data_IF_775268201946
#
_entry.id   IF_775268201946
#
_cell.length_a   1.000
_cell.length_b   1.000
_cell.length_c   1.000
_cell.angle_alpha   90.00
_cell.angle_beta   90.00
_cell.angle_gamma   90.00
#
_symmetry.space_group_name_H-M   'P 1'
#
loop_
_entity.id
_entity.type
_entity.pdbx_description
1 polymer ?
#
# COMPACT_ATOMS: atom_id res chain seq x y z
N UNK A 1 14.34 33.51 21.39
CA UNK A 1 13.53 33.24 19.85
C UNK A 1 14.57 32.06 19.51
N UNK A 2 15.26 31.17 19.78
CA UNK A 2 16.06 30.15 19.15
C UNK A 2 15.30 28.44 19.92
N UNK A 3 14.52 29.08 21.07
CA UNK A 3 13.82 27.98 22.19
C UNK A 3 12.30 27.80 21.36
N UNK A 4 12.04 28.93 20.67
CA UNK A 4 10.45 28.74 20.35
C UNK A 4 10.74 28.03 18.87
N UNK A 5 11.47 28.23 18.51
CA UNK A 5 11.60 27.66 16.76
C UNK A 5 11.91 25.91 16.83
N UNK A 6 12.81 25.30 17.36
CA UNK A 6 13.00 24.39 18.20
C UNK A 6 11.43 23.19 18.51
N UNK A 7 11.11 24.35 19.27
CA UNK A 7 9.50 23.53 19.80
C UNK A 7 8.75 23.70 18.20
N UNK A 8 8.76 24.65 17.32
CA UNK A 8 7.64 24.32 16.57
C UNK A 8 8.04 23.64 15.31
N UNK A 9 9.58 22.90 15.42
CA UNK A 9 9.92 21.99 14.34
C UNK A 9 9.51 20.34 15.06
N UNK A 10 9.29 20.46 16.08
CA UNK A 10 9.43 19.33 16.97
C UNK A 10 7.27 18.48 16.76
N UNK A 11 6.74 19.80 16.77
CA UNK A 11 5.42 19.70 16.37
C UNK A 11 4.90 18.84 15.12
N UNK A 12 5.60 19.23 14.35
CA UNK A 12 5.70 18.58 12.78
C UNK A 12 6.05 17.20 12.30
N UNK A 13 5.93 16.30 13.96
CA UNK A 13 6.41 14.96 13.61
C UNK A 13 5.02 14.24 13.64
N UNK A 14 4.38 14.20 12.57
CA UNK A 14 3.36 14.00 12.11
C UNK A 14 3.34 12.55 12.15
N UNK A 15 2.68 11.71 12.65
CA UNK A 15 2.76 10.11 12.44
C UNK A 15 2.30 9.35 11.32
N UNK A 16 2.95 9.43 10.30
CA UNK A 16 2.55 8.92 8.78
C UNK A 16 2.04 7.60 9.07
N UNK A 17 0.87 7.33 8.84
CA UNK A 17 0.01 5.42 8.63
C UNK A 17 0.55 5.45 7.55
N UNK A 18 1.31 4.68 7.18
CA UNK A 18 1.64 4.06 5.90
C UNK A 18 0.86 3.63 5.13
N UNK A 19 0.08 2.38 6.14
CA UNK A 19 -0.65 1.20 5.57
C UNK A 19 -2.41 1.68 6.26
N UNK A 20 -3.26 1.43 5.84
CA UNK A 20 -4.59 1.47 6.24
C UNK A 20 -4.98 -0.20 7.16
N UNK A 21 -5.70 -0.27 7.69
CA UNK A 21 -5.73 -1.52 8.00
C UNK A 21 -6.64 -2.70 7.55
N UNK A 22 -7.20 -1.88 6.46
CA UNK A 22 -7.59 -2.74 5.07
C UNK A 22 -6.70 -4.11 5.29
N UNK A 23 -7.37 -5.28 5.08
CA UNK A 23 -6.53 -6.47 4.39
C UNK A 23 -7.72 -7.19 3.83
N UNK A 24 -8.05 -6.98 2.29
CA UNK A 24 -8.73 -7.36 1.23
C UNK A 24 -7.89 -8.01 0.04
N UNK A 25 -8.56 -9.01 -0.29
CA UNK A 25 -7.68 -9.56 -1.09
C UNK A 25 -8.46 -9.36 -2.83
N UNK A 26 -7.48 -9.86 -3.42
CA UNK A 26 -8.20 -10.10 -4.95
C UNK A 26 -9.40 -10.62 -5.51
N UNK A 27 -10.02 -11.75 -4.86
CA UNK A 27 -10.94 -12.28 -5.28
C UNK A 27 -12.36 -11.77 -4.19
N UNK A 28 -11.72 -10.74 -3.40
CA UNK A 28 -12.85 -9.50 -2.67
C UNK A 28 -13.32 -8.54 -3.91
N UNK A 29 -12.56 -8.49 -4.22
CA UNK A 29 -12.58 -7.20 -5.28
C UNK A 29 -13.72 -7.53 -6.95
N UNK A 30 -13.30 -8.85 -6.98
CA UNK A 30 -13.90 -9.47 -8.08
C UNK A 30 -15.63 -8.68 -8.31
N UNK A 31 -16.07 -8.45 -9.58
CA UNK A 31 -17.60 -8.61 -9.29
C UNK A 31 -17.95 -6.99 -9.91
N UNK A 32 -19.46 -6.73 -9.50
CA UNK A 32 -20.25 -5.66 -9.91
C UNK A 32 -19.62 -4.58 -8.89
N UNK A 33 -19.10 -3.77 -9.28
CA UNK A 33 -19.62 -2.64 -8.21
C UNK A 33 -20.35 -1.32 -8.81
N UNK A 34 -20.55 -0.37 -7.56
CA UNK A 34 -21.33 0.84 -7.78
C UNK A 34 -21.05 1.36 -7.32
N UNK A 35 -19.81 3.00 -8.39
CA UNK A 35 -19.41 4.04 -7.89
C UNK A 35 -20.58 5.35 -7.68
N UNK A 36 -20.48 5.67 -6.32
CA UNK A 36 -21.52 7.14 -6.69
C UNK A 36 -20.23 8.06 -6.26
N UNK A 37 -20.60 9.08 -7.06
CA UNK A 37 -20.04 10.51 -7.39
C UNK A 37 -20.50 11.58 -6.76
N UNK A 38 -19.53 12.44 -6.29
CA UNK A 38 -19.65 13.51 -5.82
C UNK A 38 -18.89 14.73 -5.92
N UNK A 39 -19.01 16.30 -5.64
CA UNK A 39 -17.98 16.95 -6.08
C UNK A 39 -17.39 16.94 -7.40
N UNK A 40 -18.03 17.15 -8.54
CA UNK A 40 -17.87 17.21 -9.57
C UNK A 40 -17.46 18.30 -10.67
N UNK A 41 -16.31 18.27 -11.23
CA UNK A 41 -15.79 19.57 -11.86
C UNK A 41 -14.88 20.31 -11.22
N UNK A 42 -13.88 19.69 -9.81
CA UNK A 42 -13.13 20.35 -9.63
C UNK A 42 -11.97 19.94 -9.86
N UNK A 43 -10.75 20.57 -9.40
CA UNK A 43 -9.06 20.69 -9.56
C UNK A 43 -8.66 19.67 -8.83
N UNK A 44 -7.24 19.12 -9.14
CA UNK A 44 -6.33 18.38 -8.06
C UNK A 44 -6.37 18.86 -6.47
N UNK A 45 -6.84 20.16 -6.07
CA UNK A 45 -6.91 20.41 -5.02
C UNK A 45 -8.07 19.98 -4.14
N UNK A 46 -9.18 19.10 -4.50
CA UNK A 46 -10.45 18.46 -3.87
C UNK A 46 -10.26 17.80 -2.72
N UNK A 47 -10.97 17.96 -2.10
CA UNK A 47 -10.96 17.67 -0.42
C UNK A 47 -12.23 16.42 -0.30
N UNK A 48 -11.73 15.23 -0.73
CA UNK A 48 -12.80 14.14 -0.53
C UNK A 48 -12.92 13.37 1.48
N UNK A 49 -12.12 14.08 2.07
CA UNK A 49 -12.16 13.73 3.12
C UNK A 49 -13.65 13.62 4.09
N UNK A 50 -14.45 14.15 3.38
CA UNK A 50 -16.06 13.96 3.81
C UNK A 50 -16.95 14.08 2.26
N UNK A 51 -17.34 12.78 2.37
CA UNK A 51 -18.36 12.89 0.71
C UNK A 51 -19.48 13.07 2.12
N UNK A 52 -20.17 14.06 2.14
CA UNK A 52 -21.62 14.85 2.38
C UNK A 52 -22.53 15.03 1.32
N UNK A 53 -23.88 14.37 1.08
CA UNK A 53 -24.57 14.83 0.15
C UNK A 53 -25.56 13.62 -0.78
N UNK A 54 -26.36 13.89 -1.56
CA UNK A 54 -26.74 13.14 -2.49
C UNK A 54 -25.82 12.95 -3.58
N UNK A 55 -25.60 11.52 -4.35
CA UNK A 55 -24.85 11.17 -5.26
C UNK A 55 -25.47 12.29 -6.71
N UNK A 56 -24.49 12.76 -6.90
CA UNK A 56 -24.41 13.13 -8.61
C UNK A 56 -24.85 12.55 -10.08
N UNK A 57 -24.08 11.37 -9.68
CA UNK A 57 -24.10 10.44 -10.71
C UNK A 57 -23.49 8.95 -9.76
N UNK A 58 -24.05 7.91 -10.59
CA UNK A 58 -23.64 6.92 -10.22
C UNK A 58 -23.46 5.70 -11.77
N UNK A 59 -22.11 5.19 -11.57
CA UNK A 59 -21.38 4.50 -12.38
C UNK A 59 -21.16 3.23 -12.04
N UNK A 60 -21.67 2.04 -12.80
CA UNK A 60 -22.00 0.59 -12.41
C UNK A 60 -20.51 -0.44 -13.25
N UNK A 61 -19.27 -0.98 -12.66
CA UNK A 61 -18.24 -1.29 -13.14
C UNK A 61 -18.26 -2.81 -12.58
N UNK A 62 -18.46 -3.63 -13.66
CA UNK A 62 -18.11 -4.95 -13.41
C UNK A 62 -16.25 -5.15 -13.37
N UNK A 63 -15.77 -6.07 -12.32
CA UNK A 63 -14.49 -6.27 -12.38
C UNK A 63 -14.05 -7.92 -12.42
N UNK A 64 -13.34 -7.89 -13.67
CA UNK A 64 -13.78 -9.39 -14.13
C UNK A 64 -12.00 -9.96 -13.90
N UNK A 65 -11.78 -11.36 -13.72
CA UNK A 65 -10.58 -11.55 -14.15
C UNK A 65 -9.84 -11.27 -15.33
N UNK A 66 -8.68 -11.01 -15.62
CA UNK A 66 -7.80 -10.82 -14.70
C UNK A 66 -7.32 -9.53 -13.88
N UNK A 67 -7.75 -8.59 -15.06
CA UNK A 67 -7.43 -7.33 -14.66
C UNK A 67 -8.42 -6.22 -15.75
N UNK A 68 -9.53 -6.48 -16.04
CA UNK A 68 -10.17 -6.52 -17.20
C UNK A 68 -11.94 -5.71 -16.17
N UNK A 69 -11.80 -4.41 -17.21
CA UNK A 69 -13.48 -3.78 -16.16
C UNK A 69 -13.95 -3.77 -17.29
N UNK A 70 -15.57 -3.65 -16.65
CA UNK A 70 -16.64 -3.20 -18.01
C UNK A 70 -17.64 -2.66 -17.20
N UNK A 71 -18.22 -1.19 -18.09
CA UNK A 71 -19.12 -0.35 -17.50
C UNK A 71 -20.16 -1.25 -18.23
N UNK A 72 -21.42 -0.68 -17.34
CA UNK A 72 -22.95 -0.65 -18.54
C UNK A 72 -23.42 -0.44 -19.78
N UNK A 73 -22.19 0.36 -20.28
CA UNK A 73 -22.35 0.64 -21.89
C UNK A 73 -21.33 -0.30 -22.81
N UNK A 74 -21.05 -0.84 -22.01
CA UNK A 74 -19.91 -2.36 -22.61
C UNK A 74 -18.64 -1.66 -22.93
N UNK A 75 -18.23 -0.13 -22.43
CA UNK A 75 -17.09 0.01 -22.51
C UNK A 75 -15.86 -0.73 -21.48
N UNK A 76 -14.98 -1.13 -22.03
CA UNK A 76 -13.85 -2.05 -21.42
C UNK A 76 -12.92 -0.90 -20.93
N UNK A 77 -11.96 -1.72 -19.80
CA UNK A 77 -10.37 -0.49 -19.71
C UNK A 77 -9.60 -1.73 -18.69
N UNK A 78 -9.09 -1.34 -17.60
CA UNK A 78 -8.40 -2.49 -16.69
C UNK A 78 -8.73 -1.97 -15.05
N UNK A 79 -8.13 -2.98 -14.72
CA UNK A 79 -8.05 -2.56 -13.09
C UNK A 79 -6.81 -3.31 -12.60
N UNK A 80 -6.06 -2.75 -11.19
CA UNK A 80 -5.32 -3.31 -10.35
C UNK A 80 -5.62 -3.51 -8.84
N UNK A 81 -5.46 -4.67 -8.23
CA UNK A 81 -5.26 -4.13 -6.79
C UNK A 81 -4.20 -3.71 -6.17
N UNK A 82 -4.26 -2.40 -5.23
CA UNK A 82 -2.99 -2.15 -4.51
C UNK A 82 -2.68 -2.89 -3.71
N UNK A 83 -1.60 -3.52 -3.36
CA UNK A 83 -1.73 -4.59 -2.35
C UNK A 83 -2.70 -5.24 -1.53
N UNK A 84 -3.36 -4.97 -0.23
CA UNK A 84 -4.85 -5.35 -0.13
C UNK A 84 -5.19 -3.91 0.50
N UNK A 85 -4.89 -2.95 0.17
CA UNK A 85 -5.23 -1.58 0.75
C UNK A 85 -6.85 -1.12 -0.42
N UNK A 86 -6.67 -1.18 -1.63
CA UNK A 86 -7.53 -0.28 -2.35
C UNK A 86 -7.20 -0.90 -3.77
N UNK A 87 -7.91 -0.14 -4.48
CA UNK A 87 -7.76 -0.76 -6.39
C UNK A 87 -7.91 0.76 -6.86
N UNK A 88 -7.34 0.97 -7.98
CA UNK A 88 -7.49 1.79 -9.31
C UNK A 88 -8.04 1.23 -10.51
N UNK A 89 -9.16 1.36 -10.89
CA UNK A 89 -10.21 0.98 -12.14
C UNK A 89 -9.43 2.38 -13.21
N UNK A 90 -9.30 2.47 -14.55
CA UNK A 90 -8.70 2.91 -15.67
C UNK A 90 -10.36 2.36 -17.00
N UNK A 91 -11.36 3.15 -16.91
CA UNK A 91 -12.01 3.08 -17.81
C UNK A 91 -12.68 4.23 -18.23
N UNK A 92 -13.14 4.02 -19.80
CA UNK A 92 -13.81 5.45 -20.48
C UNK A 92 -13.07 6.48 -20.12
N UNK A 93 -11.80 6.61 -20.63
CA UNK A 93 -10.68 7.96 -19.81
C UNK A 93 -10.65 8.50 -18.63
N UNK A 94 -11.89 7.74 -17.19
CA UNK A 94 -10.89 8.31 -16.02
C UNK A 94 -10.55 7.05 -15.23
N UNK A 95 -9.77 7.78 -14.44
CA UNK A 95 -9.64 7.14 -13.57
C UNK A 95 -9.80 6.98 -11.70
N UNK A 96 -10.04 5.98 -11.67
CA UNK A 96 -10.62 5.97 -10.20
C UNK A 96 -9.70 5.14 -8.99
N UNK A 97 -9.71 5.94 -7.71
CA UNK A 97 -8.64 5.69 -7.13
C UNK A 97 -9.57 5.01 -5.55
N UNK A 98 -9.95 4.97 -4.86
CA UNK A 98 -10.34 4.14 -3.63
C UNK A 98 -9.50 3.13 -2.59
N UNK A 99 -9.43 3.25 -1.39
CA UNK A 99 -9.18 2.20 -0.19
C UNK A 99 -10.05 1.72 0.20
N UNK A 100 -10.33 0.35 0.31
CA UNK A 100 -11.15 -0.46 1.09
C UNK A 100 -11.68 -0.17 2.50
N UNK A 101 -12.73 0.41 2.57
CA UNK A 101 -13.46 0.88 3.99
C UNK A 101 -12.96 -0.51 5.16
N UNK A 102 -12.28 0.87 6.16
CA UNK A 102 -12.02 -0.08 7.44
C UNK A 102 -13.37 -0.02 8.40
N UNK A 103 -13.05 -0.43 9.37
CA UNK A 103 -13.99 -0.68 10.53
C UNK A 103 -13.22 -0.04 11.64
N UNK A 104 -13.45 -1.03 12.81
CA UNK A 104 -12.43 -0.78 14.56
C UNK A 104 -10.82 -1.50 13.42
N UNK A 105 -9.90 -1.24 14.44
CA UNK A 105 -8.69 -1.77 14.25
C UNK A 105 -8.55 -3.39 13.18
N UNK A 106 -9.38 -4.26 13.23
CA UNK A 106 -9.43 -5.52 12.93
C UNK A 106 -10.16 -5.78 12.14
N UNK A 107 -11.31 -4.58 11.39
CA UNK A 107 -12.32 -5.14 10.77
C UNK A 107 -12.73 -4.41 9.48
N UNK A 108 -11.95 -5.45 8.27
CA UNK A 108 -12.33 -5.02 6.87
C UNK A 108 -13.56 -5.35 6.27
N UNK A 109 -13.91 -4.11 5.59
CA UNK A 109 -15.39 -3.81 4.67
C UNK A 109 -14.67 -3.96 3.53
N UNK A 110 -14.43 -5.01 2.37
CA UNK A 110 -13.85 -5.47 1.42
C UNK A 110 -14.88 -5.13 0.11
N UNK A 111 -16.25 -5.09 0.66
CA UNK A 111 -17.20 -4.67 -0.58
C UNK A 111 -17.64 -3.14 -0.59
N UNK A 112 -16.72 -2.46 0.30
CA UNK A 112 -16.90 -1.08 0.18
C UNK A 112 -15.25 -0.86 0.23
N UNK A 113 -15.53 1.14 -0.19
CA UNK A 113 -14.84 1.66 0.10
C UNK A 113 -14.63 3.03 0.99
N UNK A 114 -13.72 3.41 1.57
CA UNK A 114 -13.46 5.19 1.78
C UNK A 114 -14.01 5.89 0.71
N UNK A 115 -14.76 7.32 0.91
CA UNK A 115 -14.56 8.16 -0.21
C UNK A 115 -12.45 8.11 -1.16
N UNK A 116 -13.14 8.00 -2.23
CA UNK A 116 -11.86 8.18 -3.14
C UNK A 116 -11.94 9.08 -3.62
N UNK A 117 -11.27 9.72 -4.96
CA UNK A 117 -10.78 10.37 -6.32
C UNK A 117 -11.25 9.55 -7.36
N UNK A 118 -11.98 10.22 -8.29
CA UNK A 118 -12.16 9.91 -9.59
C UNK A 118 -11.75 11.46 -10.46
N UNK A 119 -10.96 11.28 -11.27
CA UNK A 119 -10.59 12.05 -12.37
C UNK A 119 -10.06 11.75 -13.89
N UNK A 120 -10.34 12.39 -14.77
CA UNK A 120 -9.94 12.15 -16.41
C UNK A 120 -8.63 11.80 -16.34
N UNK A 121 -8.33 10.82 -17.32
CA UNK A 121 -6.58 10.37 -17.63
C UNK A 121 -6.06 11.84 -17.79
N UNK A 122 -6.05 13.01 -18.02
CA UNK A 122 -5.25 13.90 -17.81
C UNK A 122 -5.16 15.12 -16.54
N UNK A 123 -6.03 14.32 -15.78
CA UNK A 123 -6.04 15.44 -14.62
C UNK A 123 -6.76 16.28 -14.51
N UNK A 124 -7.69 16.99 -15.22
CA UNK A 124 -8.20 17.67 -15.43
C UNK A 124 -9.67 18.32 -14.38
N UNK A 125 -10.05 17.10 -14.48
CA UNK A 125 -11.71 17.42 -13.77
C UNK A 125 -11.84 16.15 -12.99
N UNK A 126 -11.77 16.49 -11.77
CA UNK A 126 -11.62 15.77 -10.53
C UNK A 126 -13.49 15.70 -9.78
N UNK A 127 -13.35 14.48 -9.31
CA UNK A 127 -14.41 14.41 -8.30
C UNK A 127 -13.98 13.64 -6.89
N UNK A 128 -15.14 13.67 -6.26
CA UNK A 128 -14.84 12.51 -5.42
C UNK A 128 -15.92 11.35 -5.34
N UNK A 129 -15.64 9.78 -4.98
CA UNK A 129 -16.54 8.40 -5.17
C UNK A 129 -16.87 7.99 -3.62
N UNK A 130 -17.57 6.71 -3.78
CA UNK A 130 -17.48 6.06 -2.89
C UNK A 130 -17.62 4.54 -3.70
N UNK A 131 -17.29 3.85 -3.55
CA UNK A 131 -17.66 2.59 -4.23
C UNK A 131 -18.42 1.42 -3.44
N UNK A 132 -19.48 0.46 -3.14
CA UNK A 132 -20.02 -0.40 -2.96
C UNK A 132 -20.29 -1.34 -3.91
N UNK A 133 -19.64 -2.76 -3.11
CA UNK A 133 -20.30 -4.15 -4.23
C UNK A 133 -21.50 -4.46 -4.41
N UNK A 134 -22.23 -4.54 -5.65
CA UNK A 134 -23.55 -5.16 -5.57
C UNK A 134 -24.01 -6.07 -4.86
N UNK A 135 -22.64 -6.93 -5.08
CA UNK A 135 -22.90 -8.63 -4.11
C UNK A 135 -22.41 -8.38 -2.63
N UNK A 136 -22.93 -8.26 -1.60
CA UNK A 136 -22.38 -7.85 -0.53
C UNK A 136 -21.11 -9.45 -0.11
N UNK A 137 -20.50 -8.91 0.80
CA UNK A 137 -19.15 -9.87 1.23
C UNK A 137 -19.25 -9.49 2.42
N UNK A 138 -19.37 -10.82 3.77
CA UNK A 138 -18.78 -10.62 5.01
C UNK A 138 -17.93 -9.75 5.69
N UNK A 139 -17.88 -8.91 6.21
CA UNK A 139 -16.19 -8.59 6.74
C UNK A 139 -15.77 -9.46 7.40
N UNK A 140 -14.08 -9.09 7.01
CA UNK A 140 -13.20 -9.91 7.67
C UNK A 140 -12.60 -9.50 8.80
N UNK A 141 -12.87 -10.31 9.60
CA UNK A 141 -12.16 -9.75 11.01
C UNK A 141 -10.61 -10.64 11.03
N UNK A 142 -9.70 -9.56 11.24
CA UNK A 142 -8.21 -10.45 11.20
C UNK A 142 -7.96 -10.44 12.98
N UNK A 143 -8.48 -11.84 13.50
CA UNK A 143 -8.43 -12.16 14.80
C UNK A 143 -7.10 -12.46 15.13
N UNK A 144 -6.32 -11.91 15.64
CA UNK A 144 -4.96 -11.71 16.45
C UNK A 144 -4.74 -13.15 16.70
N UNK A 145 -3.92 -14.08 16.41
CA UNK A 145 -3.92 -15.58 16.64
C UNK A 145 -3.53 -15.47 18.27
N UNK A 146 -4.24 -15.96 19.40
CA UNK A 146 -4.05 -15.99 20.76
C UNK A 146 -2.37 -16.45 20.67
N UNK A 147 -1.26 -15.85 20.76
CA UNK A 147 0.10 -16.93 20.98
C UNK A 147 -0.17 -17.62 22.26
N UNK A 148 0.36 -18.95 22.29
CA UNK A 148 0.65 -20.03 23.59
C UNK A 148 1.32 -19.04 24.61
N UNK A 149 1.18 -19.19 25.67
CA UNK A 149 1.92 -18.08 26.41
C UNK A 149 3.50 -18.00 26.69
N UNK A 150 3.98 -18.72 26.20
CA UNK A 150 5.68 -18.89 26.04
C UNK A 150 6.00 -17.25 24.73
N UNK A 151 4.78 -17.95 23.68
CA UNK A 151 5.21 -16.64 22.47
C UNK A 151 4.69 -15.32 22.99
N UNK A 152 3.84 -15.09 24.12
CA UNK A 152 3.74 -14.06 24.34
C UNK A 152 4.72 -13.25 25.27
N UNK A 153 5.44 -14.04 26.05
CA UNK A 153 6.52 -13.91 26.94
C UNK A 153 7.80 -13.36 26.12
N UNK A 154 7.84 -13.81 25.29
CA UNK A 154 8.71 -13.79 23.71
C UNK A 154 8.95 -12.36 23.27
N UNK A 155 7.51 -11.75 22.79
CA UNK A 155 7.30 -10.88 22.44
C UNK A 155 7.13 -9.64 23.05
N UNK A 156 7.33 -9.69 24.62
CA UNK A 156 8.03 -8.56 25.56
C UNK A 156 9.37 -8.63 25.61
N UNK A 157 10.54 -9.14 25.67
CA UNK A 157 11.28 -9.30 25.63
C UNK A 157 11.72 -7.74 24.47
N UNK A 158 13.01 -7.19 25.25
CA UNK A 158 13.64 -6.05 24.03
C UNK A 158 14.00 -6.71 22.77
N UNK A 159 13.79 -5.67 21.96
CA UNK A 159 14.62 -6.48 20.72
C UNK A 159 16.19 -5.79 20.87
N UNK A 160 16.83 -6.61 20.57
CA UNK A 160 18.33 -6.25 20.36
C UNK A 160 18.86 -6.84 18.89
N UNK A 161 19.79 -5.62 18.63
CA UNK A 161 20.56 -5.46 17.15
C UNK A 161 21.41 -6.78 17.13
N UNK A 162 21.38 -7.87 16.26
CA UNK A 162 22.45 -8.09 15.62
C UNK A 162 23.90 -7.57 15.12
N UNK A 163 25.09 -7.56 16.01
CA UNK A 163 25.90 -6.35 15.59
C UNK A 163 26.91 -7.07 14.84
N UNK A 164 26.97 -8.47 14.93
CA UNK A 164 27.87 -8.85 13.62
C UNK A 164 27.21 -9.27 12.54
N UNK A 165 25.99 -9.00 12.31
CA UNK A 165 25.33 -8.98 10.56
C UNK A 165 25.33 -7.44 10.61
N UNK A 166 25.34 -6.70 11.20
CA UNK A 166 26.05 -5.53 10.61
C UNK A 166 27.36 -5.34 10.60
N UNK A 167 28.11 -6.12 10.61
CA UNK A 167 29.59 -5.96 10.52
C UNK A 167 29.99 -6.85 9.60
N UNK A 168 29.13 -8.08 8.74
CA UNK A 168 29.13 -8.79 7.89
C UNK A 168 28.78 -8.06 6.71
N UNK A 169 28.19 -7.13 6.64
CA UNK A 169 27.14 -6.26 5.72
C UNK A 169 28.48 -5.30 5.55
N UNK A 170 28.80 -4.68 6.15
CA UNK A 170 30.06 -3.83 6.36
C UNK A 170 31.02 -4.14 5.82
N UNK A 171 31.32 -5.36 6.00
CA UNK A 171 32.58 -6.07 5.19
C UNK A 171 32.84 -6.32 3.85
N UNK A 172 31.17 -5.86 3.07
CA UNK A 172 31.60 -6.34 1.70
C UNK A 172 31.03 -4.82 1.25
N UNK A 173 30.03 -4.29 1.85
CA UNK A 173 29.28 -2.85 0.52
C UNK A 173 30.62 -2.09 1.16
N UNK A 174 30.41 -1.31 -0.36
CA UNK A 174 31.27 0.47 -0.30
C UNK A 174 30.56 1.30 -0.53
N UNK A 175 29.26 1.19 -0.87
CA UNK A 175 28.67 2.61 -0.92
C UNK A 175 27.79 3.38 0.06
N UNK A 176 27.45 2.63 1.09
CA UNK A 176 26.60 2.85 2.60
C UNK A 176 27.65 2.10 3.53
N UNK A 177 26.97 2.64 4.53
CA UNK A 177 27.54 1.92 6.22
C UNK A 177 26.51 1.43 6.82
N UNK A 178 25.72 0.31 7.07
CA UNK A 178 25.37 -0.47 7.93
C UNK A 178 25.19 0.00 9.07
N UNK A 179 23.84 0.61 9.78
CA UNK A 179 24.15 0.86 11.34
C UNK A 179 22.80 0.22 12.03
N UNK A 180 22.47 0.60 12.89
CA UNK A 180 21.64 0.70 14.51
C UNK A 180 21.14 1.93 14.08
N UNK A 181 19.50 1.97 14.85
CA UNK A 181 18.66 3.26 15.28
C UNK A 181 18.58 2.85 16.95
N UNK A 182 18.92 3.81 17.41
CA UNK A 182 19.07 3.85 18.95
C UNK A 182 17.39 3.62 19.76
N UNK A 183 16.30 3.98 18.49
CA UNK A 183 14.85 4.24 18.81
C UNK A 183 14.85 2.33 18.50
N UNK A 184 15.59 1.71 17.92
CA UNK A 184 15.14 0.14 18.00
C UNK A 184 15.20 -0.89 19.01
N UNK A 185 16.22 -0.10 19.82
CA UNK A 185 17.01 -0.56 21.37
C UNK A 185 15.94 -0.49 22.49
N UNK A 186 14.73 0.48 22.15
CA UNK A 186 13.81 0.67 23.08
C UNK A 186 12.47 -0.28 23.17
N UNK A 187 12.18 -0.87 21.57
CA UNK A 187 11.32 -1.56 21.29
C UNK A 187 11.28 -3.02 21.87
N UNK A 188 10.20 -3.27 22.36
CA UNK A 188 9.90 -4.94 22.34
C UNK A 188 9.94 -5.56 20.45
N UNK A 189 9.84 -6.93 21.12
CA UNK A 189 10.33 -7.49 20.02
C UNK A 189 8.79 -7.69 19.32
N UNK A 190 7.91 -7.28 19.98
CA UNK A 190 6.04 -7.18 19.61
C UNK A 190 6.01 -6.18 18.70
N UNK A 191 6.89 -4.96 19.36
CA UNK A 191 6.56 -3.19 18.74
C UNK A 191 7.72 -3.20 17.18
N UNK A 192 8.44 -4.16 17.34
CA UNK A 192 9.13 -4.22 16.01
C UNK A 192 8.65 -5.20 14.88
N UNK A 193 7.63 -5.94 15.32
CA UNK A 193 7.23 -6.91 14.48
C UNK A 193 6.07 -6.16 14.18
N UNK A 194 5.17 -5.31 14.50
CA UNK A 194 4.35 -4.37 14.24
C UNK A 194 4.60 -3.11 13.03
N UNK A 195 5.71 -2.89 14.02
CA UNK A 195 6.64 -1.81 12.29
C UNK A 195 6.98 -2.88 11.49
N UNK A 196 7.42 -3.79 10.96
CA UNK A 196 7.58 -4.50 9.93
C UNK A 196 6.19 -5.05 9.63
N UNK A 197 4.75 -4.79 9.64
CA UNK A 197 3.68 -5.04 9.25
C UNK A 197 2.73 -5.72 10.07
N UNK A 198 3.37 -6.29 11.28
CA UNK A 198 2.21 -7.25 12.14
C UNK A 198 1.89 -8.25 11.95
N UNK A 199 1.41 -8.66 12.46
CA UNK A 199 0.98 -10.25 12.72
C UNK A 199 -0.18 -10.63 11.54
N UNK A 200 -0.92 -9.64 11.50
CA UNK A 200 -2.20 -9.66 10.55
C UNK A 200 -1.93 -9.72 8.88
N UNK A 201 -0.88 -9.16 8.50
CA UNK A 201 -0.60 -8.66 7.10
C UNK A 201 -0.28 -10.04 6.23
N UNK A 202 -0.51 -11.35 6.57
CA UNK A 202 -0.75 -12.48 6.30
C UNK A 202 -1.27 -12.79 5.36
N UNK A 203 -1.56 -12.27 3.90
CA UNK A 203 -2.17 -12.73 2.81
C UNK A 203 -1.95 -14.35 3.16
N UNK A 204 -3.21 -14.77 2.81
CA UNK A 204 -4.04 -16.19 2.86
C UNK A 204 -3.00 -17.14 1.71
N UNK A 205 -2.69 -16.60 0.63
CA UNK A 205 -1.87 -17.08 -0.52
C UNK A 205 -0.80 -16.18 -1.06
N UNK A 206 0.18 -15.91 -0.80
CA UNK A 206 1.05 -14.92 -1.82
C UNK A 206 1.02 -16.27 -2.76
N UNK A 207 0.42 -15.66 -4.06
CA UNK A 207 0.70 -16.15 -5.46
C UNK A 207 2.43 -16.69 -5.63
N UNK A 208 2.55 -17.47 -5.97
CA UNK A 208 4.35 -18.02 -6.16
C UNK A 208 4.15 -17.39 -8.00
N UNK A 209 5.19 -16.91 -8.38
CA UNK A 209 5.35 -16.60 -9.94
C UNK A 209 5.02 -17.95 -10.50
N UNK A 210 4.87 -18.02 -11.90
CA UNK A 210 4.67 -19.17 -12.83
C UNK A 210 5.73 -19.39 -13.07
N UNK A 211 6.46 -20.74 -12.73
CA UNK A 211 8.25 -21.27 -13.70
C UNK A 211 8.06 -21.03 -15.13
N UNK A 212 8.28 -19.68 -15.54
CA UNK A 212 8.57 -19.70 -17.05
C UNK A 212 9.91 -20.23 -16.92
N UNK A 213 9.94 -21.13 -18.22
CA UNK A 213 11.04 -22.01 -18.68
C UNK A 213 11.53 -20.77 -19.52
N UNK A 214 13.13 -20.62 -19.35
CA UNK A 214 13.79 -20.31 -19.98
C UNK A 214 14.55 -19.51 -21.37
N UNK A 215 13.56 -20.66 -21.86
CA UNK A 215 14.01 -20.70 -22.92
C UNK A 215 12.88 -19.92 -23.70
N UNK A 216 11.91 -18.99 -23.48
CA UNK A 216 11.54 -17.82 -23.89
C UNK A 216 12.45 -17.05 -24.85
N UNK A 217 12.62 -16.88 -26.09
CA UNK A 217 13.36 -15.67 -26.38
C UNK A 217 13.83 -14.23 -26.27
N UNK A 218 12.64 -13.99 -25.42
CA UNK A 218 13.16 -12.68 -24.32
C UNK A 218 14.27 -12.59 -23.67
N UNK A 219 14.27 -13.74 -23.11
CA UNK A 219 15.87 -13.68 -21.94
C UNK A 219 17.03 -14.26 -22.70
N UNK A 220 17.31 -14.41 -24.00
CA UNK A 220 18.41 -14.85 -24.55
C UNK A 220 19.28 -13.81 -24.52
N UNK A 221 18.91 -12.46 -24.44
CA UNK A 221 18.78 -10.88 -25.25
C UNK A 221 19.04 -10.23 -23.74
N UNK A 222 19.06 -11.10 -22.48
CA UNK A 222 19.29 -10.64 -21.16
C UNK A 222 20.48 -10.91 -20.96
N UNK A 223 21.72 -9.43 -20.21
CA UNK A 223 22.43 -9.78 -19.35
C UNK A 223 22.28 -11.17 -18.67
N UNK A 224 23.75 -11.97 -17.79
CA UNK A 224 23.77 -12.87 -16.75
C UNK A 224 23.37 -12.10 -15.74
N UNK A 225 24.21 -10.58 -15.56
CA UNK A 225 24.11 -9.83 -14.15
C UNK A 225 23.76 -8.93 -14.43
N UNK A 226 22.87 -7.79 -13.78
CA UNK A 226 22.72 -6.54 -14.00
C UNK A 226 22.79 -5.53 -12.40
N UNK A 227 23.47 -4.34 -12.67
CA UNK A 227 23.74 -3.80 -11.60
C UNK A 227 23.63 -2.30 -12.18
N UNK A 228 22.55 -1.42 -11.48
CA UNK A 228 22.23 -0.46 -11.79
C UNK A 228 23.15 1.05 -11.28
N UNK A 229 24.28 0.60 -10.60
CA UNK A 229 25.05 1.20 -9.94
C UNK A 229 26.57 1.12 -10.82
N UNK A 230 26.45 0.17 -12.01
CA UNK A 230 27.92 -0.11 -12.41
C UNK A 230 27.08 -0.96 -13.79
N UNK A 231 26.16 0.30 -14.82
CA UNK A 231 26.06 0.15 -16.16
C UNK A 231 27.33 0.52 -17.26
N UNK A 232 28.48 -0.51 -17.59
CA UNK A 232 29.68 0.12 -17.96
C UNK A 232 30.37 0.92 -17.25
N UNK A 233 30.61 0.85 -16.37
CA UNK A 233 31.03 2.43 -15.24
C UNK A 233 30.17 3.48 -14.78
N UNK A 234 28.83 3.57 -14.95
CA UNK A 234 28.61 4.09 -15.16
C UNK A 234 27.09 3.69 -14.12
N UNK A 235 27.29 5.08 -12.75
CA UNK A 235 25.98 4.82 -12.03
C UNK A 235 24.86 5.36 -12.31
N UNK A 236 24.02 4.91 -11.92
CA UNK A 236 22.47 5.40 -12.55
C UNK A 236 21.56 5.59 -10.77
N UNK A 237 21.85 5.31 -9.76
CA UNK A 237 21.61 5.21 -8.58
C UNK A 237 21.69 6.25 -7.79
N UNK A 238 20.88 7.19 -6.95
CA UNK A 238 20.94 7.80 -5.99
C UNK A 238 21.98 8.02 -5.05
N UNK A 239 22.67 8.44 -4.11
CA UNK A 239 23.12 8.46 -2.71
C UNK A 239 22.00 7.15 -1.79
N UNK A 240 21.92 6.42 -1.01
CA UNK A 240 21.74 6.26 -0.17
C UNK A 240 21.23 7.04 1.41
N UNK A 241 19.86 7.01 1.30
CA UNK A 241 19.54 7.95 2.52
C UNK A 241 19.84 7.20 3.72
N UNK A 242 18.92 8.05 4.51
CA UNK A 242 18.00 7.68 6.07
C UNK A 242 16.75 8.35 6.39
N UNK A 243 15.70 7.42 5.78
CA UNK A 243 14.00 7.77 5.99
C UNK A 243 14.32 8.36 7.02
N UNK A 244 14.18 8.28 8.38
CA UNK A 244 14.43 9.49 9.64
C UNK A 244 14.64 10.72 9.34
N UNK A 245 15.94 10.68 9.01
CA UNK A 245 16.24 11.91 8.19
C UNK A 245 15.63 12.96 7.35
N UNK A 246 14.83 12.10 6.39
CA UNK A 246 13.33 12.53 5.10
C UNK A 246 12.52 13.24 6.30
N UNK A 247 12.40 14.35 6.79
CA UNK A 247 11.30 15.20 6.75
C UNK A 247 11.16 16.37 6.94
#
# INVERSE_FOLDING_TARGET
>A
MQALVVIVLLAFIGGSAADTPANCTYEDLLGTWVFSVYNVGQDRTINCSSSAGEPVKTVTVDLQKLYVSVDDLGHTGFFTLIYNQGFEVVINDYKWFGFFKQGSKVTSYCDQTLPGWVHDVLGNNWGCFTGKKVQPIPPRIDNNYLFGFERELLMKLPYTNNMEFVDQINSVQKSWKATTYSLHKTLTIQEMLRRSGGHASRIPRRVRPVTVSADSKMAANLPEHWDWRDVNGVSYVSPVRNQELMV
#
